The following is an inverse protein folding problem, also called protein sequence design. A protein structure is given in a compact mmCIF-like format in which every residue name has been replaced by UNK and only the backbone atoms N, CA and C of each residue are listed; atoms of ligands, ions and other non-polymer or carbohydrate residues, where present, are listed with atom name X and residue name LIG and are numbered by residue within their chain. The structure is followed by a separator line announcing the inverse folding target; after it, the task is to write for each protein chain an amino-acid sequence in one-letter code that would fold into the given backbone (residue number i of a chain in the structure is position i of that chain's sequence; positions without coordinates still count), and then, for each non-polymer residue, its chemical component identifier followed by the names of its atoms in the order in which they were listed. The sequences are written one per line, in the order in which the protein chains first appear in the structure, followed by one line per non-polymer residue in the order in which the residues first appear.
data_IF_873881673829
#
_entry.id   IF_873881673829
#
_cell.length_a   1.000
_cell.length_b   1.000
_cell.length_c   1.000
_cell.angle_alpha   90.00
_cell.angle_beta   90.00
_cell.angle_gamma   90.00
#
_symmetry.space_group_name_H-M   'P 1'
#
loop_
_entity.id
_entity.type
_entity.pdbx_description
1 polymer ?
#
# COMPACT_ATOMS: atom_id res chain seq x y z
N UNK A 1 24.71 -38.95 2.15
CA UNK A 1 24.12 -38.86 0.80
C UNK A 1 23.03 -38.10 1.21
N UNK A 2 22.39 -37.98 2.33
CA UNK A 2 20.85 -37.29 2.80
C UNK A 2 21.08 -36.17 3.42
N UNK A 3 22.80 -35.28 3.63
CA UNK A 3 22.86 -33.84 4.48
C UNK A 3 22.84 -32.63 3.59
N UNK A 4 21.89 -33.25 2.75
CA UNK A 4 21.73 -32.43 0.80
C UNK A 4 20.84 -31.64 1.25
N UNK A 5 19.63 -31.52 2.12
CA UNK A 5 18.45 -30.60 2.52
C UNK A 5 18.54 -30.19 3.75
N UNK A 6 18.29 -29.15 3.52
CA UNK A 6 17.67 -28.38 5.34
C UNK A 6 16.33 -29.09 6.05
N UNK A 7 16.67 -29.62 7.15
CA UNK A 7 15.63 -30.02 8.24
C UNK A 7 14.48 -29.24 7.74
N UNK A 8 13.73 -30.19 7.85
CA UNK A 8 11.93 -28.82 8.52
C UNK A 8 11.92 -28.55 9.36
N UNK A 9 12.90 -28.06 10.71
CA UNK A 9 13.43 -27.70 11.94
C UNK A 9 13.83 -26.46 11.65
N UNK A 10 14.92 -26.40 11.07
CA UNK A 10 15.29 -25.19 10.67
C UNK A 10 14.44 -24.00 10.09
N UNK A 11 13.47 -24.58 9.70
CA UNK A 11 12.70 -23.13 8.74
C UNK A 11 11.94 -22.71 9.89
N UNK A 12 11.86 -23.56 11.15
CA UNK A 12 10.73 -23.27 12.05
C UNK A 12 11.42 -22.18 13.03
N UNK A 13 12.74 -21.85 13.42
CA UNK A 13 13.59 -21.43 14.27
C UNK A 13 13.62 -20.16 14.03
N UNK A 14 13.17 -19.75 12.96
CA UNK A 14 13.46 -18.04 13.28
C UNK A 14 14.84 -17.33 12.40
N UNK A 15 15.33 -18.63 11.79
CA UNK A 15 16.83 -17.90 11.48
C UNK A 15 16.93 -17.68 9.87
N UNK A 16 16.04 -16.63 9.41
CA UNK A 16 16.61 -15.37 8.70
C UNK A 16 15.73 -14.55 8.45
N UNK A 17 15.40 -13.76 9.55
CA UNK A 17 14.60 -12.28 9.41
C UNK A 17 15.63 -11.23 9.75
N UNK A 18 16.74 -11.17 9.30
CA UNK A 18 17.21 -9.30 9.11
C UNK A 18 16.28 -8.49 8.18
N UNK A 19 14.50 -8.49 8.90
CA UNK A 19 13.77 -7.49 8.39
C UNK A 19 14.19 -6.24 8.40
N UNK A 20 14.82 -5.83 7.61
CA UNK A 20 15.77 -4.35 7.19
C UNK A 20 14.03 -3.75 6.88
N UNK A 21 14.51 -2.94 7.64
CA UNK A 21 13.54 -1.88 7.45
C UNK A 21 12.31 -1.69 6.74
N UNK A 22 11.21 -1.49 7.36
CA UNK A 22 10.04 -1.70 5.82
C UNK A 22 9.99 -0.32 5.22
N UNK A 23 10.74 0.76 5.42
CA UNK A 23 11.28 1.60 5.02
C UNK A 23 11.95 1.96 3.72
N UNK A 24 12.70 0.88 3.68
CA UNK A 24 13.06 1.03 2.16
C UNK A 24 12.20 1.03 0.91
N UNK A 25 11.98 1.71 -0.16
CA UNK A 25 12.00 1.05 -1.40
C UNK A 25 12.82 -0.23 -2.11
N UNK A 26 11.02 -1.46 -2.42
CA UNK A 26 11.29 -2.87 -2.61
C UNK A 26 12.01 -2.40 -3.95
N UNK A 27 13.45 -2.27 -4.12
CA UNK A 27 14.45 -2.68 -4.99
C UNK A 27 13.95 -4.07 -5.92
N UNK A 28 13.73 -3.91 -7.22
CA UNK A 28 13.89 -4.89 -8.37
C UNK A 28 15.45 -5.95 -7.85
N UNK A 29 16.59 -5.12 -7.57
CA UNK A 29 17.89 -5.77 -7.12
C UNK A 29 17.74 -6.34 -5.77
N UNK A 30 16.88 -6.26 -4.98
CA UNK A 30 16.80 -7.04 -3.86
C UNK A 30 16.28 -8.62 -3.84
N UNK A 31 15.29 -8.36 -4.66
CA UNK A 31 14.35 -10.04 -5.26
C UNK A 31 15.47 -10.64 -6.16
N UNK A 32 16.16 -10.39 -7.05
CA UNK A 32 17.43 -10.87 -7.89
C UNK A 32 17.93 -11.26 -6.97
N UNK A 33 18.95 -10.33 -6.07
CA UNK A 33 19.59 -10.76 -5.55
C UNK A 33 19.60 -12.05 -4.38
N UNK A 34 18.02 -12.03 -4.05
CA UNK A 34 17.69 -12.99 -3.03
C UNK A 34 17.66 -14.61 -4.01
N UNK A 35 16.89 -14.23 -5.07
CA UNK A 35 16.70 -15.52 -6.39
C UNK A 35 18.02 -15.81 -6.77
N UNK A 36 18.86 -15.08 -6.96
CA UNK A 36 20.37 -15.62 -7.43
C UNK A 36 21.04 -16.02 -6.26
N UNK A 37 20.92 -15.64 -5.40
CA UNK A 37 21.30 -16.41 -4.01
C UNK A 37 20.80 -17.73 -3.46
N UNK A 38 19.53 -17.67 -3.60
CA UNK A 38 19.11 -19.15 -3.45
C UNK A 38 19.53 -20.33 -4.44
N UNK A 39 19.31 -19.68 -5.49
CA UNK A 39 19.78 -20.84 -7.13
C UNK A 39 21.31 -21.00 -6.92
N UNK A 40 22.25 -20.10 -6.56
CA UNK A 40 23.56 -20.21 -6.40
C UNK A 40 24.59 -20.21 -7.76
N UNK A 41 25.15 -21.21 -7.96
CA UNK A 41 25.97 -21.53 -8.80
C UNK A 41 25.26 -21.83 -10.62
N UNK A 42 23.87 -22.31 -10.34
CA UNK A 42 22.90 -22.51 -11.58
C UNK A 42 22.25 -21.08 -12.30
N UNK A 43 22.41 -20.20 -11.30
CA UNK A 43 21.68 -18.96 -11.38
C UNK A 43 22.45 -17.98 -13.13
N UNK A 44 23.87 -18.43 -13.08
CA UNK A 44 24.28 -17.71 -14.30
C UNK A 44 23.81 -18.82 -15.95
N UNK A 45 23.26 -19.69 -15.30
CA UNK A 45 22.44 -20.64 -16.53
C UNK A 45 21.16 -19.70 -17.04
N UNK A 46 20.84 -18.75 -16.13
CA UNK A 46 19.78 -18.72 -16.49
C UNK A 46 19.51 -16.56 -16.55
N UNK A 47 21.21 -15.90 -16.63
CA UNK A 47 21.15 -15.05 -17.02
C UNK A 47 21.30 -14.63 -18.92
N UNK A 48 20.80 -14.03 -19.33
CA UNK A 48 21.05 -13.89 -21.29
C UNK A 48 21.80 -12.62 -20.97
N UNK A 49 22.48 -12.64 -22.30
CA UNK A 49 22.83 -11.73 -22.93
C UNK A 49 22.10 -9.72 -22.59
N UNK A 50 20.61 -10.17 -22.76
CA UNK A 50 19.66 -8.99 -22.78
C UNK A 50 19.34 -8.49 -21.65
N UNK A 51 19.55 -9.56 -20.64
CA UNK A 51 19.05 -9.05 -18.88
C UNK A 51 20.66 -7.80 -18.64
N UNK A 52 21.63 -8.16 -19.27
CA UNK A 52 22.42 -6.66 -18.89
C UNK A 52 22.65 -5.51 -19.89
N UNK A 53 21.25 -5.37 -20.57
CA UNK A 53 21.22 -4.23 -21.41
C UNK A 53 19.94 -3.64 -20.78
N UNK A 54 18.65 -4.39 -20.21
CA UNK A 54 17.53 -3.77 -19.25
C UNK A 54 18.54 -3.33 -17.99
N UNK A 55 19.29 -3.62 -17.71
CA UNK A 55 20.07 -3.30 -16.43
C UNK A 55 20.90 -1.92 -16.46
N UNK A 56 21.26 -1.67 -17.65
CA UNK A 56 22.13 -0.34 -17.88
C UNK A 56 21.35 0.51 -17.82
N UNK A 57 20.33 0.74 -18.21
CA UNK A 57 19.67 2.06 -17.90
C UNK A 57 19.30 1.87 -16.38
N UNK A 58 19.44 2.82 -16.17
CA UNK A 58 19.44 3.15 -14.34
C UNK A 58 17.96 4.20 -14.19
N UNK A 59 17.55 4.15 -15.23
CA UNK A 59 16.52 5.31 -15.56
C UNK A 59 14.98 4.61 -15.07
N UNK A 60 14.37 5.15 -13.82
CA UNK A 60 13.35 4.63 -13.34
C UNK A 60 11.73 4.66 -14.37
N UNK A 61 12.09 3.57 -15.14
CA UNK A 61 11.01 3.60 -15.77
C UNK A 61 10.58 1.62 -16.46
N UNK A 62 10.78 0.94 -15.33
CA UNK A 62 10.52 -0.47 -15.10
C UNK A 62 8.96 -0.57 -15.71
N UNK A 63 8.27 0.25 -16.50
CA UNK A 63 6.85 0.27 -17.15
C UNK A 63 7.03 1.11 -18.04
N UNK A 64 7.46 0.82 -19.08
CA UNK A 64 7.51 1.12 -20.80
C UNK A 64 6.73 2.20 -21.09
N UNK A 65 7.53 3.52 -20.82
CA UNK A 65 7.49 4.58 -21.76
C UNK A 65 7.91 4.44 -23.21
N UNK A 66 7.17 3.92 -23.96
CA UNK A 66 7.10 4.28 -25.55
C UNK A 66 8.00 4.25 -26.44
N UNK A 67 9.14 3.15 -26.64
CA UNK A 67 9.69 2.86 -27.55
C UNK A 67 8.58 2.21 -28.67
N UNK A 68 8.50 2.23 -29.79
CA UNK A 68 7.77 1.45 -30.87
C UNK A 68 8.53 0.06 -30.88
N UNK A 69 9.32 -0.10 -30.36
CA UNK A 69 9.68 -1.09 -31.33
C UNK A 69 10.21 -2.36 -30.86
N UNK A 70 9.48 -2.30 -29.47
CA UNK A 70 9.32 -4.01 -28.62
C UNK A 70 8.24 -4.49 -28.56
N UNK A 71 7.15 -3.88 -29.15
CA UNK A 71 6.06 -4.20 -29.38
C UNK A 71 5.77 -5.23 -30.75
N UNK A 72 6.23 -4.52 -31.56
CA UNK A 72 6.87 -5.78 -32.90
C UNK A 72 7.57 -6.53 -32.22
N UNK A 73 8.24 -7.20 -31.37
CA UNK A 73 9.35 -8.28 -31.31
C UNK A 73 8.27 -9.37 -30.67
N UNK A 74 7.97 -8.95 -29.64
CA UNK A 74 6.62 -9.79 -29.39
C UNK A 74 5.47 -10.27 -30.18
N UNK A 75 4.81 -9.02 -30.45
CA UNK A 75 3.78 -9.63 -31.66
C UNK A 75 4.16 -10.48 -32.79
N UNK A 76 5.31 -10.66 -32.95
CA UNK A 76 5.99 -11.56 -33.68
C UNK A 76 6.15 -12.99 -33.22
N UNK A 77 6.47 -13.09 -31.89
CA UNK A 77 6.17 -14.61 -31.50
C UNK A 77 5.29 -15.14 -30.96
N UNK A 78 3.80 -14.36 -31.24
CA UNK A 78 2.89 -14.57 -31.44
C UNK A 78 2.02 -15.07 -32.42
N UNK A 79 1.08 -15.97 -32.68
CA UNK A 79 0.08 -15.61 -33.84
C UNK A 79 -0.99 -14.67 -33.51
N UNK A 80 -1.52 -13.79 -34.32
CA UNK A 80 -2.39 -12.66 -34.05
C UNK A 80 -3.34 -13.18 -34.19
N UNK A 81 -4.44 -13.12 -33.09
CA UNK A 81 -6.01 -14.10 -32.95
C UNK A 81 -6.80 -13.32 -33.54
N UNK A 82 -6.69 -12.06 -33.79
CA UNK A 82 -7.52 -10.67 -33.67
C UNK A 82 -7.95 -11.30 -35.95
N UNK A 83 -6.80 -11.47 -36.43
CA UNK A 83 -6.88 -11.58 -38.02
C UNK A 83 -7.11 -12.72 -38.27
N UNK A 84 -8.52 -13.19 -38.70
CA UNK A 84 -8.88 -14.76 -39.22
C UNK A 84 -8.38 -15.09 -40.42
N UNK A 85 -8.15 -14.57 -41.49
CA UNK A 85 -6.73 -14.64 -42.37
C UNK A 85 -5.28 -14.82 -41.93
N UNK A 86 -5.13 -14.41 -40.39
CA UNK A 86 -3.38 -15.23 -40.46
C UNK A 86 -3.18 -16.22 -39.28
N UNK A 87 -4.44 -16.69 -39.34
CA UNK A 87 -4.51 -17.93 -38.25
C UNK A 87 -5.15 -19.28 -39.24
N UNK A 88 -5.17 -19.05 -40.16
CA UNK A 88 -5.43 -20.27 -40.66
C UNK A 88 -3.93 -21.48 -41.12
N UNK A 89 -3.42 -22.08 -39.99
CA UNK A 89 -2.46 -23.12 -39.97
C UNK A 89 -3.96 -24.08 -39.07
N UNK A 90 -4.90 -24.17 -38.92
CA UNK A 90 -5.48 -25.22 -37.99
C UNK A 90 -7.04 -24.34 -38.06
N UNK A 91 -7.65 -24.87 -39.37
CA UNK A 91 -8.69 -25.30 -39.36
C UNK A 91 -9.29 -26.44 -40.47
N UNK A 92 -9.31 -27.89 -40.49
CA UNK A 92 -9.83 -28.87 -41.09
C UNK A 92 -8.81 -29.05 -42.26
N UNK A 93 -8.05 -30.04 -41.93
CA UNK A 93 -7.58 -31.38 -42.36
C UNK A 93 -5.90 -31.09 -43.16
N UNK A 94 -5.35 -31.24 -42.62
CA UNK A 94 -3.91 -31.66 -43.26
C UNK A 94 -2.30 -30.41 -43.55
N UNK A 95 -1.60 -30.29 -42.27
CA UNK A 95 -0.41 -29.77 -43.26
C UNK A 95 0.62 -29.75 -42.00
N UNK A 96 1.00 -31.11 -40.63
CA UNK A 96 2.36 -30.23 -40.64
C UNK A 96 3.32 -31.51 -41.29
N UNK A 97 4.17 -30.48 -41.53
CA UNK A 97 5.18 -31.58 -42.67
C UNK A 97 5.52 -31.20 -43.96
N UNK A 98 6.22 -30.50 -44.85
CA UNK A 98 6.13 -30.57 -45.90
C UNK A 98 6.53 -31.98 -46.41
N UNK A 99 6.26 -33.25 -46.10
CA UNK A 99 6.48 -34.18 -46.75
C UNK A 99 5.42 -35.02 -47.00
N UNK A 100 5.59 -36.25 -48.05
CA UNK A 100 4.00 -36.84 -48.53
C UNK A 100 3.74 -37.40 -47.56
N UNK A 101 2.66 -36.41 -47.19
CA UNK A 101 1.18 -36.83 -46.14
C UNK A 101 0.54 -38.01 -46.76
N UNK A 102 0.70 -39.24 -45.79
CA UNK A 102 -0.40 -40.20 -45.68
C UNK A 102 -1.65 -39.76 -44.98
N UNK A 103 -2.94 -39.92 -45.88
CA UNK A 103 -3.76 -39.36 -44.97
C UNK A 103 -4.28 -40.63 -44.26
N UNK A 104 -4.41 -40.75 -42.76
CA UNK A 104 -4.98 -42.19 -42.09
C UNK A 104 -6.12 -41.43 -41.78
N UNK A 105 -7.47 -41.98 -43.01
CA UNK A 105 -8.95 -41.72 -42.25
C UNK A 105 -9.63 -43.25 -41.71
N UNK A 106 -9.33 -43.33 -40.83
CA UNK A 106 -9.46 -44.56 -39.83
C UNK A 106 -10.86 -44.20 -39.13
N UNK A 107 -11.96 -44.75 -39.84
CA UNK A 107 -13.32 -45.10 -39.55
C UNK A 107 -14.12 -45.37 -38.34
N UNK A 108 -12.83 -45.25 -37.31
CA UNK A 108 -13.61 -46.26 -35.76
C UNK A 108 -14.19 -44.90 -34.99
N UNK A 109 -15.60 -45.10 -35.23
CA UNK A 109 -16.28 -44.87 -34.45
C UNK A 109 -16.00 -45.18 -33.12
N UNK A 110 -15.37 -44.32 -32.08
CA UNK A 110 -15.61 -45.52 -30.76
C UNK A 110 -16.90 -45.54 -30.29
N UNK A 111 -17.29 -46.42 -30.23
CA UNK A 111 -18.50 -47.13 -29.87
C UNK A 111 -17.43 -47.49 -27.95
N UNK A 112 -17.81 -46.44 -27.41
CA UNK A 112 -17.93 -46.52 -26.11
C UNK A 112 -19.30 -47.57 -25.48
N UNK A 113 -18.73 -49.12 -25.66
CA UNK A 113 -19.09 -49.84 -24.79
C UNK A 113 -19.61 -49.17 -23.11
N UNK A 114 -20.55 -48.82 -22.29
CA UNK A 114 -20.58 -48.67 -20.86
C UNK A 114 -19.98 -49.14 -20.45
N UNK A 115 -18.93 -49.93 -20.58
CA UNK A 115 -18.10 -50.84 -19.54
C UNK A 115 -18.45 -50.21 -18.12
N UNK A 116 -18.99 -50.73 -16.81
CA UNK A 116 -18.98 -50.54 -15.72
C UNK A 116 -17.47 -50.09 -15.43
N UNK A 117 -16.97 -48.76 -15.17
CA UNK A 117 -15.85 -48.23 -14.82
C UNK A 117 -15.40 -49.13 -13.57
N UNK A 118 -14.28 -49.65 -13.87
CA UNK A 118 -13.71 -50.35 -12.52
C UNK A 118 -13.58 -49.37 -11.46
N UNK A 119 -14.00 -50.11 -10.28
CA UNK A 119 -14.08 -49.52 -9.05
C UNK A 119 -13.05 -48.59 -8.61
N UNK A 120 -11.96 -48.81 -8.52
CA UNK A 120 -10.71 -48.44 -8.36
C UNK A 120 -11.05 -46.56 -9.03
N UNK A 121 -11.29 -46.43 -10.21
CA UNK A 121 -11.58 -45.57 -10.37
C UNK A 121 -12.99 -44.25 -10.13
N UNK A 122 -13.62 -45.41 -9.83
CA UNK A 122 -14.76 -44.45 -9.10
C UNK A 122 -14.23 -44.37 -7.31
N UNK A 123 -13.83 -44.85 -6.68
CA UNK A 123 -13.48 -44.52 -5.79
C UNK A 123 -11.83 -43.61 -5.94
N UNK A 124 -11.65 -43.34 -6.52
CA UNK A 124 -10.41 -42.22 -6.69
C UNK A 124 -11.32 -41.03 -7.56
N UNK A 125 -12.22 -40.94 -8.16
CA UNK A 125 -13.12 -39.61 -8.48
C UNK A 125 -13.75 -39.27 -6.91
N UNK A 126 -14.18 -40.22 -6.33
CA UNK A 126 -15.01 -39.93 -4.98
C UNK A 126 -14.46 -39.43 -4.10
N UNK A 127 -12.56 -39.79 -3.62
CA UNK A 127 -11.78 -38.63 -2.73
C UNK A 127 -11.43 -38.19 -3.21
N UNK A 128 -11.15 -38.08 -4.60
CA UNK A 128 -10.90 -36.42 -5.17
C UNK A 128 -11.67 -35.39 -5.33
N UNK A 129 -12.83 -35.75 -5.39
CA UNK A 129 -14.44 -35.03 -5.56
C UNK A 129 -14.29 -33.99 -3.88
N UNK A 130 -14.29 -35.43 -3.14
CA UNK A 130 -14.28 -35.06 -1.46
C UNK A 130 -13.29 -34.01 -1.09
N UNK A 131 -12.11 -34.34 -1.79
CA UNK A 131 -10.52 -33.23 -1.21
C UNK A 131 -11.17 -31.72 -1.71
N UNK A 132 -11.87 -31.73 -3.43
CA UNK A 132 -12.42 -30.32 -3.33
C UNK A 132 -13.04 -29.87 -3.27
N UNK A 133 -14.05 -30.71 -3.16
CA UNK A 133 -15.41 -30.29 -2.15
C UNK A 133 -14.91 -29.28 -0.67
N UNK A 134 -14.01 -30.26 -0.20
CA UNK A 134 -13.49 -29.97 1.34
C UNK A 134 -12.70 -28.72 0.75
N UNK A 135 -11.84 -28.64 0.07
CA UNK A 135 -11.41 -27.05 -0.19
C UNK A 135 -11.79 -25.87 -0.46
N UNK A 136 -12.76 -26.38 -1.70
CA UNK A 136 -14.00 -25.31 -1.94
C UNK A 136 -14.68 -24.82 -0.63
N UNK A 137 -14.92 -25.22 0.41
CA UNK A 137 -15.98 -25.30 1.78
C UNK A 137 -14.94 -23.91 2.67
N UNK A 138 -13.17 -24.26 2.90
CA UNK A 138 -12.51 -23.94 2.93
C UNK A 138 -12.56 -22.27 2.67
N UNK A 139 -12.53 -22.39 1.24
CA UNK A 139 -12.03 -20.91 0.33
C UNK A 139 -13.24 -20.35 0.44
N UNK A 140 -14.83 -21.12 0.55
CA UNK A 140 -15.77 -20.41 0.79
C UNK A 140 -16.13 -19.45 2.08
N UNK A 141 -15.45 -20.45 3.00
CA UNK A 141 -15.56 -19.96 3.65
C UNK A 141 -14.22 -18.61 4.76
N UNK A 142 -13.29 -18.68 4.17
CA UNK A 142 -12.39 -17.63 4.15
C UNK A 142 -12.99 -16.15 3.09
N UNK A 143 -12.89 -16.71 2.51
CA UNK A 143 -14.42 -15.50 1.60
C UNK A 143 -15.03 -14.73 2.33
N UNK A 144 -15.91 -15.34 3.23
CA UNK A 144 -17.00 -14.89 3.65
C UNK A 144 -16.62 -14.09 5.13
N UNK A 145 -15.41 -14.56 6.00
CA UNK A 145 -14.71 -14.35 6.95
C UNK A 145 -13.64 -12.66 6.13
N UNK A 146 -13.49 -12.85 5.17
CA UNK A 146 -12.85 -11.49 4.81
C UNK A 146 -13.95 -10.52 4.02
N UNK A 147 -14.79 -11.03 3.95
CA UNK A 147 -16.02 -10.18 3.52
C UNK A 147 -16.58 -9.60 4.89
N UNK A 148 -16.77 -10.13 5.84
CA UNK A 148 -17.22 -10.09 7.44
C UNK A 148 -15.89 -9.10 7.70
N UNK A 149 -14.89 -8.90 7.92
CA UNK A 149 -13.65 -8.40 8.13
C UNK A 149 -13.70 -6.91 7.43
N UNK A 150 -13.86 -7.00 5.99
CA UNK A 150 -13.94 -5.85 5.13
C UNK A 150 -15.39 -4.86 5.99
N UNK A 151 -16.24 -5.55 5.70
CA UNK A 151 -17.39 -5.30 6.31
C UNK A 151 -17.37 -3.95 7.90
N UNK A 152 -16.63 -5.09 8.90
CA UNK A 152 -16.31 -4.34 9.78
C UNK A 152 -15.52 -3.24 9.98
N UNK A 153 -14.48 -2.85 9.32
CA UNK A 153 -13.46 -2.24 9.03
C UNK A 153 -14.19 -1.13 8.67
N UNK A 154 -15.19 -1.44 7.32
CA UNK A 154 -15.52 0.27 6.69
C UNK A 154 -16.30 0.52 7.97
N UNK A 155 -17.21 -0.24 8.93
CA UNK A 155 -18.13 0.41 10.03
C UNK A 155 -17.31 0.84 10.98
N UNK A 156 -16.31 0.45 11.23
CA UNK A 156 -15.37 0.91 12.39
C UNK A 156 -14.55 2.32 11.86
N UNK A 157 -14.25 2.20 10.25
CA UNK A 157 -13.89 3.60 10.09
C UNK A 157 -14.75 5.04 10.28
N UNK A 158 -15.99 4.39 9.81
CA UNK A 158 -17.00 5.72 9.67
C UNK A 158 -17.81 5.99 11.04
N UNK A 159 -17.27 4.69 12.41
CA UNK A 159 -17.42 5.16 13.61
C UNK A 159 -16.54 6.18 13.97
N UNK A 160 -15.32 5.89 13.96
CA UNK A 160 -13.83 6.49 14.49
C UNK A 160 -13.76 8.13 13.76
N UNK A 161 -14.27 8.24 11.99
CA UNK A 161 -14.45 9.23 11.72
C UNK A 161 -15.34 10.35 12.12
N UNK A 162 -16.65 9.98 12.38
CA UNK A 162 -17.67 10.42 12.97
C UNK A 162 -17.37 11.16 14.33
N UNK A 163 -16.80 10.03 15.12
CA UNK A 163 -16.35 10.07 16.38
C UNK A 163 -14.75 11.29 16.38
N UNK A 164 -14.26 11.08 16.02
CA UNK A 164 -12.65 11.89 15.63
C UNK A 164 -13.80 13.64 15.04
N UNK A 165 -14.41 13.41 14.10
CA UNK A 165 -15.27 15.08 13.83
C UNK A 165 -15.82 15.65 14.91
N UNK A 166 -16.82 14.90 15.68
CA UNK A 166 -17.40 15.02 17.16
C UNK A 166 -16.30 15.94 18.14
N UNK A 167 -15.50 15.13 18.60
CA UNK A 167 -13.95 15.56 19.09
C UNK A 167 -13.96 16.95 18.64
N UNK A 168 -13.70 17.08 17.12
CA UNK A 168 -12.86 18.09 16.77
C UNK A 168 -13.79 19.55 17.11
N UNK A 169 -15.27 19.34 16.37
CA UNK A 169 -16.38 20.19 16.40
C UNK A 169 -16.35 20.39 18.18
N UNK A 170 -16.37 19.23 19.12
CA UNK A 170 -16.72 20.03 20.38
C UNK A 170 -15.51 20.69 21.60
N UNK A 171 -14.56 20.23 20.74
CA UNK A 171 -13.39 20.43 21.45
C UNK A 171 -12.66 22.25 20.10
N UNK A 172 -13.36 22.58 19.39
CA UNK A 172 -13.38 23.43 18.39
C UNK A 172 -14.57 24.81 19.22
N UNK A 173 -15.61 23.97 19.75
CA UNK A 173 -16.83 24.64 20.60
C UNK A 173 -16.22 25.37 21.89
N UNK A 174 -15.75 24.14 22.67
CA UNK A 174 -14.72 24.82 24.05
C UNK A 174 -13.67 25.57 23.67
N UNK A 175 -13.02 25.60 22.90
CA UNK A 175 -11.90 26.77 22.63
C UNK A 175 -12.62 28.16 22.22
N UNK A 176 -13.75 28.39 21.68
CA UNK A 176 -14.56 29.08 21.69
C UNK A 176 -15.41 29.92 22.89
N UNK A 177 -15.98 28.97 23.38
CA UNK A 177 -16.66 28.74 24.51
C UNK A 177 -15.48 29.97 25.54
N UNK A 178 -14.09 29.17 25.48
CA UNK A 178 -13.16 30.12 26.77
C UNK A 178 -12.32 31.19 25.76
N UNK A 179 -12.61 31.28 24.88
CA UNK A 179 -12.14 32.23 24.11
C UNK A 179 -12.66 33.29 23.99
N UNK A 180 -14.17 33.12 24.02
CA UNK A 180 -15.44 34.31 24.67
C UNK A 180 -14.94 34.38 25.89
N UNK A 181 -14.86 33.50 26.94
CA UNK A 181 -14.87 33.65 28.47
C UNK A 181 -13.31 34.30 28.61
N UNK A 182 -12.49 34.26 28.44
CA UNK A 182 -11.36 35.27 28.37
C UNK A 182 -11.53 36.63 27.52
N UNK A 183 -12.19 36.42 26.76
CA UNK A 183 -12.43 37.94 26.13
C UNK A 183 -13.41 38.89 27.21
N UNK A 184 -14.13 37.90 27.74
CA UNK A 184 -15.13 38.99 28.69
C UNK A 184 -14.41 38.96 30.09
N UNK A 185 -13.62 38.24 30.76
CA UNK A 185 -12.88 38.41 31.61
C UNK A 185 -11.51 39.30 31.40
N UNK A 186 -11.42 39.82 30.32
CA UNK A 186 -9.97 40.46 30.17
C UNK A 186 -10.65 42.37 30.02
N UNK A 187 -12.04 42.12 29.77
CA UNK A 187 -13.55 42.81 29.46
C UNK A 187 -13.74 43.55 30.42
N UNK A 188 -13.81 42.68 31.90
CA UNK A 188 -14.47 42.93 32.73
C UNK A 188 -13.57 43.17 34.04
N UNK A 189 -12.66 42.55 33.91
CA UNK A 189 -11.68 42.52 34.86
C UNK A 189 -10.87 44.00 35.49
N UNK A 190 -10.70 44.58 36.25
CA UNK A 190 -9.42 45.47 36.77
C UNK A 190 -9.56 46.91 35.84
N UNK A 191 -8.39 47.19 36.15
CA UNK A 191 -7.81 48.68 35.33
C UNK A 191 -7.80 48.71 33.91
N UNK A 192 -8.06 49.79 33.80
CA UNK A 192 -7.75 49.83 31.90
C UNK A 192 -6.53 49.56 31.76
N UNK A 193 -5.63 49.78 32.54
CA UNK A 193 -3.85 48.82 32.03
C UNK A 193 -3.68 47.91 32.31
N UNK A 194 -4.59 46.78 33.20
CA UNK A 194 -4.59 45.40 33.27
C UNK A 194 -5.13 45.15 32.04
N UNK A 195 -5.91 45.34 31.33
CA UNK A 195 -6.83 45.10 29.93
C UNK A 195 -5.76 45.37 28.74
N UNK A 196 -5.14 46.40 29.17
CA UNK A 196 -3.97 46.71 27.61
C UNK A 196 -2.96 45.86 27.77
N UNK A 197 -2.53 45.71 28.71
CA UNK A 197 -1.56 44.53 29.03
C UNK A 197 -2.07 43.26 29.22
N UNK A 198 -2.90 42.63 29.39
CA UNK A 198 -3.39 41.43 28.72
C UNK A 198 -3.56 41.30 26.77
N UNK A 199 -4.19 42.46 26.36
CA UNK A 199 -3.71 42.34 24.87
C UNK A 199 -2.94 42.89 24.44
N UNK A 200 -1.44 43.28 25.06
CA UNK A 200 -0.38 43.18 24.49
C UNK A 200 0.37 42.57 24.86
N UNK A 201 0.83 41.55 23.95
CA UNK A 201 2.51 40.75 24.05
C UNK A 201 3.69 41.59 25.31
N UNK A 202 3.45 41.54 26.44
CA UNK A 202 4.32 42.02 27.39
C UNK A 202 5.77 40.85 27.68
N UNK A 203 5.89 39.51 26.75
CA UNK A 203 6.46 38.70 27.34
C UNK A 203 7.93 39.05 27.23
N UNK A 204 8.58 40.17 26.23
CA UNK A 204 9.74 40.68 26.21
C UNK A 204 10.33 39.06 25.00
N UNK A 205 9.71 38.78 24.42
CA UNK A 205 9.95 37.11 23.57
C UNK A 205 9.76 37.63 22.23
N UNK A 206 10.14 37.78 20.95
CA UNK A 206 9.91 38.08 19.68
C UNK A 206 9.84 39.69 19.44
N UNK A 207 9.59 39.91 18.13
CA UNK A 207 9.71 41.47 17.54
C UNK A 207 7.85 41.91 17.94
N UNK A 208 7.11 41.13 18.42
CA UNK A 208 5.84 41.40 18.75
C UNK A 208 6.03 41.39 20.25
N UNK A 209 6.94 40.93 21.02
CA UNK A 209 6.85 41.24 22.71
C UNK A 209 7.86 42.39 23.09
N UNK A 210 8.53 42.70 22.57
CA UNK A 210 9.73 43.63 22.56
C UNK A 210 10.74 42.92 23.29
N UNK A 211 11.38 42.21 22.45
CA UNK A 211 12.39 41.93 22.61
C UNK A 211 13.72 42.52 22.52
N UNK A 212 15.03 42.17 23.27
CA UNK A 212 16.41 42.88 23.72
C UNK A 212 16.41 43.60 22.13
N UNK A 213 16.54 44.80 21.95
CA UNK A 213 17.12 45.27 20.51
C UNK A 213 15.91 46.35 19.51
N UNK A 214 14.43 45.60 20.19
CA UNK A 214 13.40 46.43 19.53
C UNK A 214 13.25 47.69 19.82
N UNK A 215 14.04 48.15 20.79
CA UNK A 215 13.51 49.63 21.36
C UNK A 215 12.25 49.67 21.83
N UNK A 216 11.50 48.46 22.17
CA UNK A 216 10.05 48.23 23.09
C UNK A 216 10.48 48.15 24.26
N UNK A 217 11.40 48.24 25.05
CA UNK A 217 12.15 48.12 26.00
C UNK A 217 11.70 48.81 27.27
N UNK A 218 11.51 50.11 26.84
CA UNK A 218 11.17 51.17 27.79
C UNK A 218 9.03 51.37 27.41
N UNK A 219 8.72 50.81 26.52
CA UNK A 219 7.48 50.94 26.71
C UNK A 219 6.84 49.60 27.06
N UNK A 220 7.70 48.06 27.49
CA UNK A 220 7.10 47.10 28.23
C UNK A 220 6.97 47.64 29.88
N UNK A 221 8.64 48.26 30.39
CA UNK A 221 8.64 48.65 31.11
C UNK A 221 7.48 49.76 32.38
N UNK A 222 7.07 50.52 31.31
CA UNK A 222 6.21 51.46 31.58
C UNK A 222 4.45 50.80 31.54
N UNK A 223 4.47 49.89 30.54
CA UNK A 223 2.89 49.48 31.12
C UNK A 223 3.04 48.38 32.02
N UNK A 224 4.12 48.13 32.52
CA UNK A 224 4.50 46.90 33.79
C UNK A 224 4.02 47.67 34.67
N UNK A 225 4.65 48.99 34.88
CA UNK A 225 4.37 49.99 36.11
C UNK A 225 3.11 50.54 36.12
N UNK A 226 2.53 50.85 35.23
CA UNK A 226 1.08 51.48 34.88
C UNK A 226 0.30 50.37 35.22
N UNK A 227 0.45 49.14 35.28
CA UNK A 227 -0.60 48.16 35.80
C UNK A 227 -0.71 47.95 37.12
N UNK A 228 1.08 47.87 37.25
CA UNK A 228 0.66 47.72 39.37
C UNK A 228 0.30 49.43 39.70
N UNK A 229 0.12 50.09 39.26
CA UNK A 229 -0.49 51.68 39.90
C UNK A 229 -1.39 51.54 39.58
N UNK A 230 -2.30 51.74 40.60
CA UNK A 230 -4.01 52.01 40.86
C UNK A 230 -4.29 53.26 41.31
N UNK A 231 -3.54 54.08 41.03
CA UNK A 231 -3.72 55.44 40.99
C UNK A 231 -3.42 55.73 39.50
N UNK A 232 -2.90 55.41 38.61
CA UNK A 232 -2.75 55.29 37.11
C UNK A 232 -3.83 56.14 36.35
N UNK A 233 -3.48 57.43 35.57
CA UNK A 233 -4.72 57.91 34.67
C UNK A 233 -5.37 57.02 33.77
N UNK A 234 -6.75 56.86 34.36
CA UNK A 234 -7.68 56.19 33.65
C UNK A 234 -8.12 54.51 34.57
N UNK A 235 -7.23 54.40 35.73
CA UNK A 235 -7.55 53.39 37.11
C UNK A 235 -8.80 52.84 37.61
N UNK A 236 -9.44 54.32 37.80
CA UNK A 236 -10.83 54.35 38.08
C UNK A 236 -12.02 54.79 36.76
N UNK A 237 -12.62 53.97 36.44
CA UNK A 237 -13.47 53.95 35.13
C UNK A 237 -14.20 55.00 34.83
N UNK A 238 -14.26 55.71 33.84
CA UNK A 238 -15.23 56.90 34.01
C UNK A 238 -16.81 55.91 33.34
#
# INVERSE_FOLDING_TARGET
MADRFPSLEDFDSGAQTDIKDPTAEPSTDDFLAREKALLGDDADQFATNDDAAAFASNDDDLLGGAGNNEQSTFESQFPDLTNPDAGTGVSGGTAITGGPSVSYNSGYQAFAEEEEEPEVVKEWRERRDNQIAKRAEQFAAQREETIKEAQQNIDDFYENYNNKKEKGIAQTRKEAEEFLASREDTVSGGTSWDRIAKLVDVSGKGAKGGASGSGKERFRELLVSLRKDEKAPGATGY
#
